data_IF_134132286347
#
_entry.id   IF_134132286347
#
_cell.length_a   1.000
_cell.length_b   1.000
_cell.length_c   1.000
_cell.angle_alpha   90.00
_cell.angle_beta   90.00
_cell.angle_gamma   90.00
#
_symmetry.space_group_name_H-M   'P 1'
#
loop_
_entity.id
_entity.type
_entity.pdbx_description
1 polymer ?
#
# COMPACT_ATOMS: atom_id res chain seq x y z
N UNK A 1 -33.10 -8.36 -3.53
CA UNK A 1 -32.35 -7.56 -2.41
C UNK A 1 -31.08 -7.29 -3.25
N UNK A 2 -30.48 -6.50 -3.38
CA UNK A 2 -29.30 -5.52 -3.89
C UNK A 2 -28.13 -5.38 -2.66
N UNK A 3 -27.06 -6.85 -3.27
CA UNK A 3 -25.95 -7.01 -2.48
C UNK A 3 -25.34 -5.32 -2.11
N UNK A 4 -24.63 -5.26 -1.10
CA UNK A 4 -23.95 -4.46 -0.64
C UNK A 4 -23.02 -3.92 -1.10
N UNK A 5 -22.43 -2.70 -1.59
CA UNK A 5 -20.80 -2.63 -2.52
C UNK A 5 -19.92 -3.26 -1.53
N UNK A 6 -19.09 -3.99 -2.09
CA UNK A 6 -18.16 -4.59 -1.60
C UNK A 6 -16.92 -2.95 -1.13
N UNK A 7 -16.63 -3.30 0.60
CA UNK A 7 -15.93 -2.12 1.05
C UNK A 7 -14.31 -2.56 1.19
N UNK A 8 -13.68 -1.94 0.19
CA UNK A 8 -11.85 -2.09 0.67
C UNK A 8 -11.30 -0.80 1.36
N UNK A 9 -10.65 -0.69 2.47
CA UNK A 9 -9.62 -0.11 3.24
C UNK A 9 -8.28 -0.17 2.92
N UNK A 10 -7.28 0.91 2.57
CA UNK A 10 -6.13 0.63 2.68
C UNK A 10 -5.14 1.66 4.06
N UNK A 11 -4.29 0.61 4.21
CA UNK A 11 -2.48 0.78 5.11
C UNK A 11 -1.52 0.54 4.24
N UNK A 12 -2.05 2.28 3.98
CA UNK A 12 -0.49 2.69 3.41
C UNK A 12 0.48 2.97 4.73
N UNK A 13 1.64 1.94 4.08
CA UNK A 13 3.22 2.01 5.05
C UNK A 13 3.45 3.63 4.83
N UNK A 14 3.72 4.62 5.32
CA UNK A 14 4.72 5.84 5.25
C UNK A 14 5.91 5.83 6.29
N UNK A 15 5.77 4.81 6.81
CA UNK A 15 7.22 5.05 8.17
C UNK A 15 8.44 4.70 8.05
N UNK A 16 9.20 4.45 6.63
CA UNK A 16 10.17 3.70 6.25
C UNK A 16 11.51 5.20 6.70
N UNK A 17 12.60 4.34 6.90
CA UNK A 17 13.38 4.90 6.85
C UNK A 17 14.57 5.48 6.26
N UNK A 18 14.17 5.42 4.97
CA UNK A 18 15.06 5.84 3.54
C UNK A 18 16.02 5.92 3.14
N UNK A 19 16.83 4.79 3.79
CA UNK A 19 18.06 4.73 4.12
C UNK A 19 19.08 4.70 2.60
N UNK A 20 18.50 4.04 1.65
CA UNK A 20 18.99 4.14 0.15
C UNK A 20 19.07 5.57 -0.05
N UNK A 21 18.21 6.65 0.29
CA UNK A 21 18.42 8.16 -0.18
C UNK A 21 18.93 8.85 0.95
N UNK A 22 20.41 9.01 1.78
CA UNK A 22 20.51 9.81 2.52
C UNK A 22 20.28 10.89 3.02
N UNK A 23 20.30 11.44 3.84
CA UNK A 23 19.44 12.81 4.18
C UNK A 23 18.34 13.41 3.88
N UNK A 24 17.53 12.48 3.42
CA UNK A 24 16.23 12.77 2.38
C UNK A 24 14.94 11.56 2.67
N UNK A 25 13.80 12.13 3.18
CA UNK A 25 12.95 11.39 2.84
C UNK A 25 12.54 11.19 1.71
N UNK A 26 12.30 9.85 1.11
CA UNK A 26 11.97 9.40 -0.29
C UNK A 26 10.38 9.90 -0.64
N UNK A 27 9.79 9.95 0.50
CA UNK A 27 8.40 10.19 0.35
C UNK A 27 8.04 11.51 0.23
N UNK A 28 8.96 12.44 1.06
CA UNK A 28 8.49 13.50 0.17
C UNK A 28 9.21 14.58 -1.11
N UNK A 29 10.19 13.57 -1.55
CA UNK A 29 10.27 13.73 -3.18
C UNK A 29 9.47 14.10 -3.84
N UNK A 30 9.74 15.49 -4.57
CA UNK A 30 8.66 16.21 -5.42
C UNK A 30 8.22 15.65 -6.89
N UNK A 31 7.53 14.42 -7.45
CA UNK A 31 7.07 13.97 -8.78
C UNK A 31 6.50 15.30 -9.30
N UNK A 32 6.79 16.05 -10.04
CA UNK A 32 5.67 16.61 -11.19
C UNK A 32 5.64 17.94 -10.25
N UNK A 33 6.25 17.90 -9.39
CA UNK A 33 5.64 19.16 -8.41
C UNK A 33 4.55 18.85 -6.91
N UNK A 34 4.99 17.13 -7.06
CA UNK A 34 3.54 16.63 -5.98
C UNK A 34 4.78 15.64 -5.05
N UNK A 35 4.62 15.76 -3.70
CA UNK A 35 5.41 14.92 -3.37
C UNK A 35 4.80 13.47 -3.53
N UNK A 36 5.57 12.37 -3.35
CA UNK A 36 5.58 11.36 -3.44
C UNK A 36 4.28 10.30 -2.90
N UNK A 37 4.55 10.68 -1.19
CA UNK A 37 3.28 10.18 -0.63
C UNK A 37 2.07 11.01 -1.07
N UNK A 38 2.00 11.73 -1.07
CA UNK A 38 0.89 12.46 -1.87
C UNK A 38 0.29 11.86 -2.60
N UNK A 39 0.67 11.96 -3.81
CA UNK A 39 0.56 11.27 -4.91
C UNK A 39 -0.03 9.60 -4.73
N UNK A 40 0.94 8.88 -3.90
CA UNK A 40 0.15 7.19 -3.90
C UNK A 40 -0.85 7.76 -3.13
N UNK A 41 -1.01 8.38 -2.30
CA UNK A 41 -2.14 8.63 -1.27
C UNK A 41 -3.54 9.10 -1.95
N UNK A 42 -3.61 9.75 -2.98
CA UNK A 42 -4.55 10.37 -3.58
C UNK A 42 -5.18 8.69 -4.67
N UNK A 43 -4.09 7.90 -4.75
CA UNK A 43 -4.74 6.44 -5.63
C UNK A 43 -5.26 5.38 -4.81
N UNK A 44 -5.25 5.46 -3.72
CA UNK A 44 -5.68 5.03 -3.01
C UNK A 44 -6.86 5.54 -2.36
N UNK A 45 -6.77 6.75 -2.51
CA UNK A 45 -8.33 7.76 -1.83
C UNK A 45 -9.18 7.33 -2.81
N UNK A 46 -9.05 7.38 -4.44
CA UNK A 46 -9.65 7.04 -5.49
C UNK A 46 -10.58 6.13 -6.06
N UNK A 47 -9.53 4.67 -4.97
CA UNK A 47 -10.47 3.26 -5.08
C UNK A 47 -10.94 2.88 -3.61
N UNK A 48 -10.20 3.49 -2.56
CA UNK A 48 -10.39 2.56 -1.42
C UNK A 48 -11.83 3.57 -0.33
N UNK A 49 -12.90 2.58 0.42
CA UNK A 49 -13.77 3.82 0.80
C UNK A 49 -12.68 4.44 2.53
N UNK A 50 -11.58 4.09 2.93
CA UNK A 50 -11.24 4.66 3.40
C UNK A 50 -9.52 4.46 3.46
N UNK A 51 -8.86 5.59 4.01
CA UNK A 51 -7.00 5.39 3.76
C UNK A 51 -6.13 5.86 5.40
N UNK A 52 -5.60 4.56 5.79
CA UNK A 52 -4.88 4.79 6.67
C UNK A 52 -3.98 4.66 6.67
N UNK A 53 -2.86 5.91 7.09
CA UNK A 53 -1.55 6.30 6.92
C UNK A 53 -0.64 6.11 7.97
N UNK A 54 0.31 5.02 7.81
CA UNK A 54 0.76 4.91 9.20
C UNK A 54 2.29 5.80 9.18
N UNK A 55 2.70 6.89 9.83
CA UNK A 55 3.41 7.45 10.20
C UNK A 55 4.60 6.72 11.08
N UNK A 56 5.89 7.38 10.91
CA UNK A 56 7.38 6.39 11.91
C UNK A 56 7.75 7.63 11.61
N UNK A 57 9.44 7.83 10.87
CA UNK A 57 10.48 8.30 10.07
C UNK A 57 9.55 9.65 9.55
N UNK A 58 10.48 11.36 10.53
CA UNK A 58 9.97 12.15 9.49
C UNK A 58 8.08 12.26 9.74
N UNK A 59 7.54 11.55 10.31
CA UNK A 59 5.79 11.87 10.73
C UNK A 59 5.29 13.06 10.21
N UNK A 60 5.70 13.95 11.33
CA UNK A 60 4.94 15.04 11.14
C UNK A 60 5.15 16.21 9.95
N UNK A 61 6.22 15.91 8.99
CA UNK A 61 6.39 16.16 7.92
C UNK A 61 5.80 15.26 6.50
N UNK A 62 5.50 14.14 6.91
CA UNK A 62 4.77 13.24 5.78
C UNK A 62 3.35 13.67 6.14
N UNK A 63 2.95 14.12 7.13
CA UNK A 63 1.12 14.48 7.35
C UNK A 63 1.25 15.83 6.99
N UNK A 64 1.89 16.90 7.38
CA UNK A 64 2.02 18.37 6.21
C UNK A 64 1.71 17.91 4.91
N UNK A 65 2.79 17.08 4.24
CA UNK A 65 2.86 16.87 3.09
C UNK A 65 1.44 16.35 2.35
N UNK A 66 0.20 15.24 3.38
CA UNK A 66 -0.68 14.70 2.89
C UNK A 66 -2.05 16.09 3.49
N UNK A 67 -1.49 17.05 4.13
CA UNK A 67 -2.64 17.90 4.24
C UNK A 67 -3.63 18.32 3.10
N UNK A 68 -5.37 18.04 4.17
CA UNK A 68 -6.17 18.41 3.44
C UNK A 68 -6.41 17.35 2.58
N UNK A 69 -5.94 16.04 2.39
CA UNK A 69 -6.55 14.71 2.04
C UNK A 69 -7.46 14.18 3.31
N UNK A 70 -8.50 13.88 2.82
CA UNK A 70 -9.26 13.07 4.13
C UNK A 70 -8.90 11.01 4.39
N UNK A 71 -7.57 11.42 4.98
CA UNK A 71 -6.54 10.34 5.76
C UNK A 71 -7.18 10.65 6.99
N UNK A 72 -7.01 8.70 7.54
CA UNK A 72 -6.52 8.50 9.33
C UNK A 72 -5.19 8.23 9.33
N UNK A 73 -4.56 9.25 10.38
CA UNK A 73 -3.32 8.74 10.72
C UNK A 73 -2.90 7.84 11.66
N UNK A 74 -1.87 7.17 11.47
CA UNK A 74 -1.56 5.73 12.24
C UNK A 74 0.04 6.45 13.32
N UNK A 75 -0.14 6.43 13.88
CA UNK A 75 1.21 6.94 14.69
C UNK A 75 2.16 5.41 15.35
N UNK A 76 3.24 4.58 14.49
CA UNK A 76 4.29 3.57 14.88
C UNK A 76 5.58 4.52 15.62
N UNK A 77 5.35 4.57 17.08
CA UNK A 77 6.44 4.88 17.66
C UNK A 77 7.75 3.75 17.43
N UNK A 78 7.69 2.50 16.94
CA UNK A 78 8.68 1.83 17.13
C UNK A 78 9.38 1.46 15.77
N UNK A 79 8.91 2.26 14.67
CA UNK A 79 8.98 2.35 13.26
C UNK A 79 10.73 1.72 12.99
N UNK A 80 11.33 2.21 13.91
CA UNK A 80 12.47 1.68 13.24
C UNK A 80 12.92 0.02 13.80
N UNK A 81 11.82 -0.75 14.10
CA UNK A 81 12.09 -2.21 14.48
C UNK A 81 11.55 -2.63 12.74
N UNK A 82 11.32 -2.23 11.91
CA UNK A 82 11.09 -2.44 10.47
C UNK A 82 9.61 -2.58 10.40
N UNK A 83 9.12 -3.19 9.31
CA UNK A 83 8.04 -2.79 8.32
C UNK A 83 6.87 -3.69 9.28
N UNK A 84 7.31 -4.67 9.91
CA UNK A 84 6.01 -5.52 10.64
C UNK A 84 5.30 -5.15 11.82
N UNK A 85 6.05 -3.97 12.56
CA UNK A 85 5.70 -2.95 13.16
C UNK A 85 4.44 -1.90 12.58
N UNK A 86 4.58 -1.75 11.55
CA UNK A 86 3.95 -0.43 10.65
C UNK A 86 3.13 -1.65 10.47
N UNK A 87 2.51 -2.32 9.87
CA UNK A 87 1.70 -3.28 9.39
C UNK A 87 0.90 -3.45 10.78
N UNK A 88 1.53 -3.73 11.96
CA UNK A 88 0.59 -4.15 12.91
C UNK A 88 -0.13 -2.72 13.64
N UNK A 89 0.25 -1.87 13.52
CA UNK A 89 -0.46 -0.77 13.83
C UNK A 89 -1.39 -0.29 13.17
N UNK A 90 -1.37 -0.33 11.69
CA UNK A 90 -2.20 -0.16 10.72
C UNK A 90 -3.79 -1.16 11.19
N UNK A 91 -3.37 -2.30 11.01
CA UNK A 91 -4.46 -3.31 10.91
C UNK A 91 -5.13 -3.03 12.48
N UNK A 92 -4.39 -2.59 13.39
CA UNK A 92 -4.97 -2.19 14.90
C UNK A 92 -5.88 -1.45 14.61
N UNK A 93 -5.74 -0.02 14.00
CA UNK A 93 -6.41 1.16 13.50
C UNK A 93 -7.81 0.93 12.64
N UNK A 94 -7.72 -0.40 12.07
CA UNK A 94 -8.91 -0.57 11.55
C UNK A 94 -10.07 -0.36 11.76
N UNK A 95 -11.49 0.25 11.65
CA UNK A 95 -12.63 0.17 11.59
C UNK A 95 -13.24 -1.08 11.20
N UNK A 96 -14.49 -1.44 11.99
CA UNK A 96 -15.23 -2.57 11.14
C UNK A 96 -15.84 -2.13 10.59
N UNK A 97 -16.41 -3.12 9.23
CA UNK A 97 -17.60 -2.88 7.96
C UNK A 97 -16.67 -2.88 6.95
N UNK A 98 -15.55 -3.03 6.31
CA UNK A 98 -14.68 -3.51 5.49
C UNK A 98 -14.95 -5.04 5.46
N UNK A 99 -14.53 -5.28 4.07
CA UNK A 99 -14.50 -6.52 3.33
C UNK A 99 -13.03 -7.25 3.43
N UNK A 100 -12.22 -6.17 2.67
CA UNK A 100 -10.82 -6.50 2.54
C UNK A 100 -9.94 -5.34 3.12
N UNK A 101 -8.95 -5.60 3.25
CA UNK A 101 -7.58 -4.00 3.33
C UNK A 101 -6.80 -4.26 2.59
N UNK A 102 -6.31 -3.27 2.04
CA UNK A 102 -4.67 -3.39 1.53
C UNK A 102 -3.65 -3.25 1.85
N UNK A 103 -2.19 -4.02 2.32
CA UNK A 103 -1.20 -3.58 2.83
C UNK A 103 -0.56 -2.77 1.80
N UNK A 104 -0.68 -1.80 1.67
CA UNK A 104 0.10 -1.07 0.71
C UNK A 104 1.43 -0.29 1.14
N UNK A 105 2.43 0.52 -0.01
CA UNK A 105 3.83 1.02 0.30
C UNK A 105 3.66 2.38 -0.23
N UNK A 106 3.81 3.37 0.68
CA UNK A 106 3.82 4.94 0.33
C UNK A 106 4.60 5.19 -1.06
N UNK A 107 5.72 4.18 -1.27
CA UNK A 107 7.00 4.33 -2.57
C UNK A 107 6.65 4.24 -3.89
N UNK A 108 5.14 3.98 -3.97
CA UNK A 108 5.09 2.60 -5.52
C UNK A 108 4.29 3.82 -6.39
N UNK A 109 5.32 4.91 -7.16
CA UNK A 109 4.75 6.11 -7.71
C UNK A 109 4.10 5.89 -9.15
N UNK A 110 4.15 4.81 -9.98
CA UNK A 110 3.52 3.85 -11.11
C UNK A 110 1.99 3.39 -10.87
N UNK A 111 1.41 3.05 -9.44
CA UNK A 111 0.27 2.62 -9.27
C UNK A 111 -0.56 3.67 -9.38
N UNK A 112 -1.56 3.26 -10.40
CA UNK A 112 -2.95 3.89 -10.47
C UNK A 112 -4.12 3.97 -9.74
N UNK A 113 -5.36 4.39 -9.69
CA UNK A 113 -7.01 4.20 -9.41
C UNK A 113 -7.05 2.71 -9.75
N UNK A 114 -6.91 3.18 -11.13
CA UNK A 114 -7.25 1.59 -11.99
C UNK A 114 -6.62 0.28 -11.69
N UNK A 115 -5.30 0.26 -11.08
CA UNK A 115 -4.45 -0.86 -10.91
C UNK A 115 -5.33 -1.29 -9.46
N UNK A 116 -5.62 -0.40 -8.28
CA UNK A 116 -5.91 -0.86 -7.45
C UNK A 116 -7.59 -1.06 -7.49
N UNK A 117 -8.44 -0.31 -8.47
CA UNK A 117 -10.21 -0.78 -8.37
C UNK A 117 -10.36 -2.48 -8.93
N UNK A 118 -9.54 -2.52 -9.89
CA UNK A 118 -9.11 -4.35 -10.67
C UNK A 118 -8.35 -5.00 -9.86
N UNK A 119 -7.75 -4.91 -8.42
CA UNK A 119 -7.24 -5.76 -7.79
C UNK A 119 -8.13 -5.70 -6.80
N UNK A 120 -9.08 -4.97 -6.13
CA UNK A 120 -10.58 -5.21 -5.37
C UNK A 120 -11.35 -5.66 -6.25
N UNK A 121 -11.93 -5.27 -7.64
CA UNK A 121 -12.76 -6.10 -8.25
C UNK A 121 -12.07 -7.60 -8.40
N UNK A 122 -10.94 -7.91 -8.35
CA UNK A 122 -11.13 -9.73 -9.02
C UNK A 122 -11.13 -10.31 -7.38
N UNK A 123 -10.90 -9.33 -6.50
CA UNK A 123 -11.11 -9.88 -5.12
C UNK A 123 -12.49 -10.12 -4.71
N UNK A 124 -13.51 -9.11 -5.30
CA UNK A 124 -14.84 -9.64 -4.59
C UNK A 124 -15.71 -10.18 -5.72
N UNK A 125 -14.78 -9.94 -6.86
CA UNK A 125 -15.84 -11.55 -7.86
C UNK A 125 -15.09 -12.89 -7.60
N UNK A 126 -13.75 -13.20 -6.50
CA UNK A 126 -13.03 -14.44 -5.98
C UNK A 126 -14.43 -14.90 -4.85
N UNK A 127 -15.04 -14.58 -4.25
CA UNK A 127 -15.54 -14.18 -3.52
C UNK A 127 -15.33 -13.95 -2.25
N UNK A 128 -13.80 -13.19 -2.38
CA UNK A 128 -13.70 -12.38 -0.80
C UNK A 128 -12.99 -13.12 0.05
N UNK A 129 -12.57 -14.49 -0.09
CA UNK A 129 -12.21 -15.58 0.89
C UNK A 129 -10.90 -15.89 0.71
N UNK A 130 -9.84 -14.77 -0.47
CA UNK A 130 -8.46 -15.18 -0.31
C UNK A 130 -7.42 -14.40 -0.18
N UNK A 131 -6.34 -14.24 -0.02
CA UNK A 131 -5.49 -13.15 0.07
C UNK A 131 -4.87 -12.91 -1.57
N UNK A 132 -4.95 -11.95 -2.03
CA UNK A 132 -4.76 -11.68 -3.92
C UNK A 132 -3.13 -10.69 -3.05
N UNK A 133 -2.01 -11.67 -4.17
CA UNK A 133 -0.76 -10.91 -4.30
C UNK A 133 -0.54 -10.68 -5.91
N UNK A 134 -0.12 -9.33 -6.16
CA UNK A 134 -0.05 -9.29 -7.25
C UNK A 134 1.23 -9.74 -7.35
N UNK A 135 1.48 -10.23 -9.15
CA UNK A 135 2.56 -10.47 -9.88
C UNK A 135 2.62 -9.73 -11.30
N UNK A 136 4.11 -9.75 -11.52
CA UNK A 136 4.15 -9.31 -13.01
C UNK A 136 5.36 -9.83 -13.29
N UNK A 137 5.40 -10.80 -15.07
CA UNK A 137 6.28 -11.71 -14.75
C UNK A 137 7.47 -12.44 -13.37
N UNK A 138 6.67 -12.41 -13.08
CA UNK A 138 7.05 -13.73 -11.51
C UNK A 138 7.51 -13.01 -10.39
N UNK A 139 7.68 -11.61 -10.70
CA UNK A 139 7.92 -10.99 -9.61
C UNK A 139 7.02 -10.48 -8.56
N UNK A 140 6.62 -10.72 -7.16
CA UNK A 140 5.68 -10.19 -6.08
C UNK A 140 6.02 -8.82 -5.82
N UNK A 141 4.41 -8.51 -6.24
CA UNK A 141 4.58 -6.72 -6.12
C UNK A 141 3.48 -6.50 -4.56
N UNK A 142 2.93 -4.88 -4.40
CA UNK A 142 2.52 -4.30 -3.67
C UNK A 142 1.28 -3.95 -4.54
N UNK A 143 0.23 -3.25 -4.17
CA UNK A 143 -0.29 -3.96 -1.86
C UNK A 143 -0.71 -5.12 -2.09
N UNK A 144 -0.34 -5.83 -1.53
CA UNK A 144 -1.19 -6.92 -1.21
C UNK A 144 -2.76 -6.57 -0.66
N UNK A 145 -3.55 -7.50 -0.98
CA UNK A 145 -5.27 -7.16 -0.72
C UNK A 145 -5.33 -8.61 0.48
N UNK A 146 -6.10 -8.07 1.94
CA UNK A 146 -6.16 -8.97 2.35
C UNK A 146 -7.97 -9.38 2.57
N UNK A 147 -8.43 -9.96 2.80
CA UNK A 147 -9.98 -10.62 3.13
C UNK A 147 -9.59 -9.99 5.09
N UNK A 148 -11.02 -9.37 5.41
CA UNK A 148 -11.26 -8.64 6.27
C UNK A 148 -10.64 -9.82 7.80
N UNK A 149 -11.54 -11.13 7.36
CA UNK A 149 -11.30 -12.00 8.41
C UNK A 149 -10.06 -12.68 8.52
N UNK A 150 -9.14 -12.64 7.34
CA UNK A 150 -7.50 -12.95 7.97
C UNK A 150 -6.96 -11.97 8.85
N UNK A 151 -7.05 -10.92 8.54
CA UNK A 151 -6.86 -9.50 9.35
C UNK A 151 -7.21 -9.76 10.88
N UNK A 152 -8.27 -10.44 11.19
CA UNK A 152 -8.59 -10.68 12.64
C UNK A 152 -7.75 -12.03 13.23
N UNK A 153 -7.11 -13.01 12.15
CA UNK A 153 -6.19 -14.23 12.21
C UNK A 153 -5.03 -13.33 12.48
N UNK A 154 -4.19 -12.52 11.68
CA UNK A 154 -3.13 -11.63 11.64
C UNK A 154 -3.32 -11.14 12.95
N UNK A 155 -4.38 -10.24 13.59
CA UNK A 155 -4.23 -9.83 14.85
C UNK A 155 -3.90 -10.59 15.81
N UNK A 156 -4.63 -11.93 15.72
CA UNK A 156 -4.12 -13.14 16.86
C UNK A 156 -2.80 -13.34 17.20
N UNK A 157 -2.08 -13.26 15.91
CA UNK A 157 -0.49 -13.94 15.56
C UNK A 157 0.77 -12.38 16.64
N UNK A 158 0.09 -11.62 17.19
CA UNK A 158 0.52 -10.45 17.85
C UNK A 158 1.99 -10.10 17.00
N UNK A 159 3.36 -10.58 17.73
CA UNK A 159 4.27 -9.64 17.13
C UNK A 159 4.90 -10.61 15.52
N UNK A 160 4.47 -11.61 15.64
CA UNK A 160 4.66 -12.46 14.14
C UNK A 160 4.02 -11.98 12.64
N UNK A 161 2.94 -10.89 12.77
CA UNK A 161 2.26 -10.75 12.05
C UNK A 161 3.11 -10.08 10.99
N UNK A 162 4.05 -10.25 10.48
CA UNK A 162 4.09 -9.56 9.08
C UNK A 162 3.61 -10.22 7.63
N UNK A 163 3.41 -9.36 7.03
CA UNK A 163 2.36 -9.56 6.08
C UNK A 163 2.96 -11.09 5.00
N UNK A 164 4.55 -11.36 5.12
CA UNK A 164 4.91 -12.02 3.85
C UNK A 164 5.19 -13.35 5.00
N UNK A 165 5.35 -13.52 6.26
CA UNK A 165 5.37 -14.86 6.88
C UNK A 165 3.82 -15.31 6.70
N UNK A 166 3.09 -14.88 6.89
CA UNK A 166 2.01 -14.90 7.17
C UNK A 166 1.33 -15.39 5.64
N UNK A 167 1.23 -14.83 4.55
CA UNK A 167 1.67 -15.36 3.57
C UNK A 167 2.39 -16.58 2.78
N UNK A 168 3.33 -16.55 3.11
CA UNK A 168 4.33 -18.02 3.02
C UNK A 168 3.97 -19.05 3.72
N UNK A 169 3.14 -18.97 5.09
CA UNK A 169 2.72 -19.61 5.91
C UNK A 169 1.18 -20.40 5.52
N UNK A 170 0.90 -19.23 4.65
CA UNK A 170 -0.81 -19.90 4.28
C UNK A 170 -0.79 -19.81 2.36
N UNK A 171 -0.32 -20.90 2.02
CA UNK A 171 -0.18 -20.57 0.61
C UNK A 171 -1.77 -21.24 -0.17
N UNK A 172 -2.11 -22.17 0.88
CA UNK A 172 -3.97 -22.58 0.58
C UNK A 172 -5.11 -21.56 1.06
N UNK A 173 -4.80 -20.57 1.14
CA UNK A 173 -5.63 -18.88 1.69
C UNK A 173 -4.88 -17.59 0.37
N UNK A 174 -3.83 -18.33 0.01
CA UNK A 174 -3.51 -17.52 -1.63
C UNK A 174 -3.33 -17.51 -2.51
N UNK A 175 -4.49 -16.02 -3.34
CA UNK A 175 -4.10 -16.41 -4.81
C UNK A 175 -3.09 -15.33 -5.48
N UNK A 176 -2.78 -15.71 -6.73
CA UNK A 176 -1.94 -15.02 -7.33
C UNK A 176 -3.26 -14.24 -8.03
N UNK A 177 -2.89 -12.25 -8.00
CA UNK A 177 -3.15 -11.49 -9.24
C UNK A 177 -2.59 -10.88 -10.20
N UNK A 178 -2.19 -11.83 -11.47
CA UNK A 178 -1.30 -11.70 -12.55
C UNK A 178 -1.90 -10.05 -13.33
N UNK A 179 -1.23 -9.28 -12.75
CA UNK A 179 -0.54 -7.56 -13.03
C UNK A 179 -0.78 -7.51 -14.75
N UNK A 180 -1.54 -6.68 -15.77
CA UNK A 180 -1.04 -6.19 -16.60
C UNK A 180 0.20 -5.53 -17.35
N UNK A 181 0.76 -4.50 -16.30
CA UNK A 181 1.66 -3.76 -16.08
C UNK A 181 2.51 -4.02 -14.69
N UNK A 182 3.89 -3.57 -14.75
CA UNK A 182 5.06 -3.32 -13.74
C UNK A 182 4.43 -2.56 -12.55
N UNK A 183 3.15 -1.96 -12.72
CA UNK A 183 3.28 -1.03 -11.62
C UNK A 183 3.34 -1.20 -10.38
N UNK A 184 2.72 -2.71 -9.95
CA UNK A 184 2.77 -2.96 -8.92
C UNK A 184 4.05 -3.79 -8.24
N UNK A 185 4.95 -4.03 -9.06
CA UNK A 185 6.38 -4.30 -8.94
C UNK A 185 7.50 -2.75 -8.82
N UNK A 186 7.42 -1.63 -9.05
CA UNK A 186 7.79 -0.52 -9.64
C UNK A 186 7.79 0.33 -8.27
N UNK A 187 8.69 -0.22 -7.14
CA UNK A 187 9.32 1.36 -6.22
C UNK A 187 10.20 2.14 -6.44
N UNK A 188 10.22 3.20 -5.82
CA UNK A 188 11.32 4.28 -6.09
C UNK A 188 12.11 4.72 -4.73
N UNK A 189 12.78 3.67 -4.52
CA UNK A 189 14.12 3.19 -3.87
C UNK A 189 15.30 4.50 -4.04
N UNK A 190 15.66 4.78 -5.08
CA UNK A 190 17.32 5.49 -5.29
C UNK A 190 16.47 6.86 -6.30
N UNK A 191 17.95 7.65 -6.58
CA UNK A 191 17.68 8.97 -7.37
C UNK A 191 17.27 8.71 -8.88
N UNK A 192 18.17 7.38 -8.89
CA UNK A 192 18.05 6.75 -9.93
C UNK A 192 16.70 6.05 -10.71
N UNK A 193 16.01 5.27 -9.83
CA UNK A 193 14.57 5.01 -10.21
C UNK A 193 13.75 6.37 -10.48
N UNK A 194 13.86 7.36 -9.14
CA UNK A 194 13.11 8.60 -9.77
C UNK A 194 13.51 9.19 -10.81
N UNK A 195 14.74 9.00 -11.37
CA UNK A 195 15.09 9.61 -12.98
C UNK A 195 14.33 9.19 -13.61
N UNK A 196 14.52 7.44 -13.94
CA UNK A 196 13.91 6.55 -14.95
C UNK A 196 12.18 6.65 -14.60
N UNK A 197 12.33 6.94 -13.50
CA UNK A 197 10.54 6.70 -13.45
C UNK A 197 9.60 8.13 -14.24
N UNK A 198 10.71 9.20 -13.92
CA UNK A 198 10.20 10.74 -14.89
C UNK A 198 10.41 11.08 -16.25
N UNK A 199 11.33 10.05 -16.67
CA UNK A 199 11.95 10.19 -18.37
C UNK A 199 10.75 9.16 -18.66
N UNK A 200 10.40 8.01 -17.93
CA UNK A 200 9.15 6.86 -18.72
C UNK A 200 7.92 7.67 -18.70
N UNK A 201 7.41 8.71 -17.95
CA UNK A 201 6.84 9.67 -18.16
C UNK A 201 6.30 10.52 -18.37
N UNK A 202 7.71 10.94 -19.67
CA UNK A 202 7.53 11.91 -20.42
C UNK A 202 6.94 11.68 -22.18
N UNK A 203 5.83 12.43 -22.73
CA UNK A 203 5.23 12.18 -23.48
C UNK A 203 6.32 11.90 -24.52
N UNK A 204 6.20 10.83 -25.74
CA UNK A 204 6.86 10.93 -26.78
C UNK A 204 7.05 12.21 -27.21
N UNK A 205 8.41 12.60 -27.59
CA UNK A 205 8.34 13.62 -28.66
C UNK A 205 7.28 13.20 -29.95
N UNK A 206 6.65 14.32 -30.27
CA UNK A 206 5.78 13.98 -31.51
C UNK A 206 6.82 13.78 -32.87
#
# INVERSE_FOLDING_TARGET
MTARPFKAAAVLLAAGLSRRMPGRNKLLIEIRGEPLVRRTAKVYLAACADVYVVLGHEGDLVREALTGLPLSFVENPQYAEGQPGSVRAGIASLKDGYDAVLIALADQAALTAGDIAGLIRACAEGGGGRILVPYFQGNRGNPVLFPMRLIAEMRAQGRNAACRNFIDSNPQLTARYEAASDHFVTDIDTLADLAAFEEGCRPNPA
#
